data_IF_402241922981
#
_entry.id   IF_402241922981
#
_cell.length_a   1.000
_cell.length_b   1.000
_cell.length_c   1.000
_cell.angle_alpha   90.00
_cell.angle_beta   90.00
_cell.angle_gamma   90.00
#
_symmetry.space_group_name_H-M   'P 1'
#
loop_
_entity.id
_entity.type
_entity.pdbx_description
1 polymer ?
#
# COMPACT_ATOMS: atom_id res chain seq x y z
N UNK A 1 -24.58 -22.86 -31.40
CA UNK A 1 -24.54 -22.27 -30.32
C UNK A 1 -24.59 -23.19 -29.04
N UNK A 2 -24.02 -23.16 -28.08
CA UNK A 2 -24.09 -24.28 -26.84
C UNK A 2 -25.14 -23.75 -25.74
N UNK A 3 -25.75 -24.49 -24.70
CA UNK A 3 -26.45 -24.11 -23.62
C UNK A 3 -25.89 -22.54 -22.81
N UNK A 4 -24.45 -22.65 -22.95
CA UNK A 4 -24.07 -21.73 -21.85
C UNK A 4 -23.86 -20.42 -22.92
N UNK A 5 -23.24 -20.29 -23.88
CA UNK A 5 -23.84 -18.71 -25.13
C UNK A 5 -25.02 -18.49 -25.25
N UNK A 6 -25.92 -19.89 -25.15
CA UNK A 6 -27.88 -19.13 -25.15
C UNK A 6 -27.55 -18.49 -24.00
N UNK A 7 -27.56 -19.36 -22.51
CA UNK A 7 -27.81 -18.62 -21.54
C UNK A 7 -26.96 -17.19 -21.47
N UNK A 8 -25.55 -17.11 -21.26
CA UNK A 8 -24.79 -15.60 -21.90
C UNK A 8 -25.72 -14.50 -22.48
N UNK A 9 -25.96 -15.11 -23.65
CA UNK A 9 -26.97 -14.22 -24.82
C UNK A 9 -28.22 -13.65 -24.03
N UNK A 10 -29.27 -14.63 -23.48
CA UNK A 10 -30.08 -14.58 -22.68
C UNK A 10 -30.13 -13.34 -21.83
N UNK A 11 -29.33 -13.73 -20.78
CA UNK A 11 -29.02 -13.04 -19.63
C UNK A 11 -28.68 -11.44 -20.11
N UNK A 12 -27.46 -11.40 -21.11
CA UNK A 12 -26.82 -9.88 -21.60
C UNK A 12 -28.30 -9.05 -22.31
N UNK A 13 -28.74 -10.09 -22.85
CA UNK A 13 -29.98 -9.29 -23.79
C UNK A 13 -30.84 -8.42 -22.30
N UNK A 14 -31.47 -9.14 -21.77
CA UNK A 14 -31.70 -8.75 -20.45
C UNK A 14 -31.53 -7.50 -19.39
N UNK A 15 -30.00 -7.96 -19.28
CA UNK A 15 -29.70 -6.63 -19.15
C UNK A 15 -29.18 -5.24 -19.58
N UNK A 16 -29.38 -5.49 -20.97
CA UNK A 16 -29.67 -4.50 -21.71
C UNK A 16 -31.09 -3.50 -21.79
N UNK A 17 -31.98 -4.01 -21.82
CA UNK A 17 -33.51 -3.94 -22.06
C UNK A 17 -34.15 -3.71 -20.33
N UNK A 18 -33.56 -4.11 -19.64
CA UNK A 18 -34.21 -3.73 -17.99
C UNK A 18 -34.48 -2.26 -18.17
N UNK A 19 -35.53 -2.33 -17.17
CA UNK A 19 -35.68 -0.85 -16.77
C UNK A 19 -35.92 -0.92 -15.00
N UNK A 20 -35.41 -1.90 -14.82
CA UNK A 20 -35.21 -1.90 -12.80
C UNK A 20 -34.23 -1.83 -12.40
N UNK A 21 -33.79 -1.17 -11.69
CA UNK A 21 -32.29 -0.95 -11.04
C UNK A 21 -32.12 -2.15 -10.22
N UNK A 22 -32.86 -2.45 -9.53
CA UNK A 22 -32.49 -3.98 -8.58
C UNK A 22 -31.75 -5.01 -9.21
N UNK A 23 -32.88 -5.07 -10.63
CA UNK A 23 -32.91 -6.44 -11.43
C UNK A 23 -31.23 -6.27 -12.67
N UNK A 24 -31.44 -4.76 -12.90
CA UNK A 24 -30.08 -4.51 -13.30
C UNK A 24 -28.74 -4.52 -12.46
N UNK A 25 -28.80 -4.33 -10.76
CA UNK A 25 -27.38 -4.81 -10.39
C UNK A 25 -27.35 -6.25 -9.79
N UNK A 26 -28.91 -7.34 -10.02
CA UNK A 26 -28.34 -8.74 -10.25
C UNK A 26 -27.98 -9.11 -11.40
N UNK A 27 -28.47 -8.49 -12.67
CA UNK A 27 -28.27 -9.45 -13.97
C UNK A 27 -26.52 -9.17 -13.71
N UNK A 28 -25.68 -7.62 -13.56
CA UNK A 28 -24.57 -7.10 -13.69
C UNK A 28 -23.43 -8.79 -12.99
N UNK A 29 -23.89 -8.81 -11.47
CA UNK A 29 -23.41 -9.54 -10.44
C UNK A 29 -23.43 -11.06 -11.19
N UNK A 30 -24.77 -10.99 -11.47
CA UNK A 30 -24.90 -13.15 -11.81
C UNK A 30 -23.86 -13.06 -13.35
N UNK A 31 -23.93 -12.33 -14.25
CA UNK A 31 -23.05 -12.35 -15.07
C UNK A 31 -21.76 -12.53 -14.73
N UNK A 32 -20.75 -11.66 -14.30
CA UNK A 32 -19.67 -11.35 -13.52
C UNK A 32 -19.15 -12.87 -13.01
N UNK A 33 -20.32 -13.19 -11.99
CA UNK A 33 -19.77 -14.27 -11.42
C UNK A 33 -20.29 -15.39 -12.11
N UNK A 34 -20.86 -15.90 -13.21
CA UNK A 34 -20.83 -17.12 -13.94
C UNK A 34 -20.26 -17.21 -15.32
N UNK A 35 -19.64 -15.63 -15.58
CA UNK A 35 -18.90 -15.80 -17.05
C UNK A 35 -17.73 -14.91 -17.48
N UNK A 36 -17.27 -13.95 -15.68
CA UNK A 36 -16.26 -12.97 -16.49
C UNK A 36 -15.06 -14.02 -16.34
N UNK A 37 -14.77 -14.91 -15.91
CA UNK A 37 -13.23 -15.97 -16.08
C UNK A 37 -13.98 -16.51 -17.53
N UNK A 38 -14.59 -17.46 -18.00
CA UNK A 38 -15.03 -18.20 -18.75
C UNK A 38 -15.40 -17.88 -20.08
N UNK A 39 -16.06 -16.31 -19.78
CA UNK A 39 -16.20 -15.90 -21.35
C UNK A 39 -16.09 -14.52 -20.93
N UNK A 40 -14.51 -13.90 -20.36
CA UNK A 40 -14.29 -12.55 -20.21
C UNK A 40 -14.32 -11.62 -21.29
N UNK A 41 -14.20 -11.84 -22.13
CA UNK A 41 -14.25 -10.49 -22.99
C UNK A 41 -15.48 -10.59 -23.96
N UNK A 42 -16.60 -11.42 -23.98
CA UNK A 42 -17.61 -11.13 -24.25
C UNK A 42 -18.43 -10.45 -23.52
N UNK A 43 -17.85 -10.75 -21.67
CA UNK A 43 -18.69 -10.20 -20.55
C UNK A 43 -18.23 -8.80 -20.75
N UNK A 44 -17.32 -8.39 -20.71
CA UNK A 44 -16.78 -7.31 -20.90
C UNK A 44 -17.01 -6.29 -22.09
N UNK A 45 -16.93 -6.97 -23.36
CA UNK A 45 -18.20 -5.95 -23.97
C UNK A 45 -19.73 -5.62 -23.83
N UNK A 46 -20.21 -7.12 -23.34
CA UNK A 46 -21.50 -6.80 -22.83
C UNK A 46 -21.76 -5.67 -21.17
N UNK A 47 -20.69 -5.56 -20.45
CA UNK A 47 -20.66 -4.36 -19.64
C UNK A 47 -20.32 -2.91 -20.43
N UNK A 48 -19.25 -2.82 -21.36
CA UNK A 48 -19.32 -1.76 -22.31
C UNK A 48 -20.69 -1.60 -22.57
N UNK A 49 -21.10 -1.85 -23.52
CA UNK A 49 -22.25 -1.59 -23.97
C UNK A 49 -23.78 -1.26 -23.13
N UNK A 50 -23.65 -2.09 -21.65
CA UNK A 50 -24.79 -2.03 -20.75
C UNK A 50 -24.38 -0.45 -19.92
N UNK A 51 -23.01 -0.08 -19.46
CA UNK A 51 -22.79 1.08 -19.48
C UNK A 51 -23.65 2.40 -20.39
N UNK A 52 -22.77 2.29 -21.64
CA UNK A 52 -23.26 3.20 -22.61
C UNK A 52 -24.97 3.35 -23.49
N UNK A 53 -25.96 2.02 -22.76
CA UNK A 53 -26.87 1.93 -23.39
C UNK A 53 -28.27 2.02 -22.65
N UNK A 54 -27.22 1.17 -21.79
CA UNK A 54 -28.77 1.52 -20.64
C UNK A 54 -29.26 2.98 -20.17
N UNK A 55 -30.70 2.65 -19.94
CA UNK A 55 -31.49 4.12 -19.51
C UNK A 55 -31.01 4.01 -17.91
N UNK A 56 -30.38 2.87 -17.26
CA UNK A 56 -30.16 2.89 -15.50
C UNK A 56 -28.52 3.82 -15.29
N UNK A 57 -28.80 5.21 -15.63
CA UNK A 57 -27.93 5.79 -15.10
C UNK A 57 -27.00 6.08 -13.76
N UNK A 58 -27.54 5.68 -12.79
CA UNK A 58 -27.24 5.41 -11.24
C UNK A 58 -26.46 4.07 -11.27
N UNK A 59 -26.63 3.30 -12.17
CA UNK A 59 -25.65 2.08 -12.00
C UNK A 59 -24.37 2.01 -12.53
N UNK A 60 -24.10 3.32 -13.28
CA UNK A 60 -23.23 3.34 -14.41
C UNK A 60 -21.56 3.05 -13.45
N UNK A 61 -21.44 3.73 -12.46
CA UNK A 61 -20.29 3.90 -11.22
C UNK A 61 -20.50 2.30 -11.13
N UNK A 62 -20.92 1.56 -10.69
CA UNK A 62 -21.17 0.25 -10.20
C UNK A 62 -20.63 -0.87 -10.98
N UNK A 63 -21.34 -0.89 -12.66
CA UNK A 63 -20.76 -1.69 -14.05
C UNK A 63 -19.40 -1.20 -13.98
N UNK A 64 -18.99 -0.20 -14.31
CA UNK A 64 -17.58 0.63 -14.58
C UNK A 64 -16.69 -0.19 -13.45
N UNK A 65 -17.19 -0.30 -12.18
CA UNK A 65 -15.90 -1.04 -11.27
C UNK A 65 -15.71 -2.15 -11.64
N UNK A 66 -16.42 -2.93 -12.14
CA UNK A 66 -16.50 -3.87 -12.81
C UNK A 66 -16.33 -4.82 -13.81
N UNK A 67 -16.32 -3.50 -14.90
CA UNK A 67 -14.83 -3.82 -15.70
C UNK A 67 -13.67 -3.65 -15.58
N UNK A 68 -13.16 -2.55 -14.80
CA UNK A 68 -11.85 -2.19 -14.23
C UNK A 68 -11.78 -3.47 -13.45
N UNK A 69 -12.28 -4.29 -12.72
CA UNK A 69 -11.74 -5.51 -11.96
C UNK A 69 -11.38 -6.80 -13.15
N UNK A 70 -12.24 -6.74 -13.68
CA UNK A 70 -12.04 -7.65 -14.92
C UNK A 70 -11.32 -7.50 -16.07
N UNK A 71 -10.51 -6.24 -16.36
CA UNK A 71 -9.94 -6.46 -17.71
C UNK A 71 -8.06 -6.38 -16.66
N UNK A 72 -7.17 -6.74 -17.85
CA UNK A 72 -6.34 -6.80 -17.57
C UNK A 72 -5.08 -6.07 -18.49
N UNK A 73 -3.95 -6.29 -18.39
CA UNK A 73 -2.84 -5.48 -19.26
C UNK A 73 -3.14 -6.10 -20.93
N UNK A 74 -3.88 -7.20 -21.28
CA UNK A 74 -4.14 -7.48 -22.65
C UNK A 74 -5.14 -7.03 -22.88
N UNK A 75 -5.95 -6.16 -22.47
CA UNK A 75 -7.12 -5.85 -23.11
C UNK A 75 -6.92 -4.31 -23.41
N UNK A 76 -6.41 -3.92 -24.20
CA UNK A 76 -5.93 -2.51 -24.46
C UNK A 76 -6.94 -2.31 -25.26
N UNK A 77 -8.01 -2.72 -26.32
CA UNK A 77 -8.87 -2.49 -26.99
C UNK A 77 -10.21 -1.77 -26.22
N UNK A 78 -10.39 -1.86 -24.90
CA UNK A 78 -10.80 -1.28 -24.11
C UNK A 78 -10.46 0.19 -23.09
N UNK A 79 -9.10 0.87 -23.85
CA UNK A 79 -8.57 2.05 -23.02
C UNK A 79 -9.58 3.23 -23.84
N UNK A 80 -10.53 2.90 -24.99
CA UNK A 80 -11.04 4.07 -25.47
C UNK A 80 -11.96 4.59 -24.38
N UNK A 81 -12.70 3.35 -23.87
CA UNK A 81 -14.07 3.53 -23.12
C UNK A 81 -13.47 4.10 -21.82
N UNK A 82 -12.50 3.87 -21.32
CA UNK A 82 -12.27 4.59 -20.18
C UNK A 82 -11.94 6.17 -20.12
N UNK A 83 -11.36 6.18 -21.31
CA UNK A 83 -11.30 7.92 -21.82
C UNK A 83 -12.40 8.43 -21.76
N UNK A 84 -13.32 7.21 -22.49
CA UNK A 84 -14.57 8.45 -22.35
C UNK A 84 -14.92 8.60 -21.23
N UNK A 85 -15.60 7.44 -20.27
CA UNK A 85 -15.96 7.59 -18.95
C UNK A 85 -15.33 8.45 -17.93
N UNK A 86 -13.96 8.93 -17.95
CA UNK A 86 -13.08 10.00 -17.21
C UNK A 86 -13.82 11.31 -17.78
N UNK A 87 -13.65 11.54 -19.11
CA UNK A 87 -14.45 12.56 -19.60
C UNK A 87 -15.26 12.87 -19.94
N UNK A 88 -16.63 12.25 -19.63
CA UNK A 88 -17.86 12.49 -18.85
C UNK A 88 -18.54 12.53 -17.22
N UNK A 89 -17.04 12.83 -16.84
CA UNK A 89 -17.37 12.67 -15.62
C UNK A 89 -18.05 11.54 -14.71
N UNK A 90 -17.59 10.08 -15.05
CA UNK A 90 -17.63 9.25 -14.44
C UNK A 90 -16.34 8.43 -13.99
N UNK A 91 -15.37 9.34 -13.45
CA UNK A 91 -14.33 8.99 -13.44
C UNK A 91 -13.77 7.85 -12.23
N UNK A 92 -14.53 8.35 -11.21
CA UNK A 92 -13.48 7.20 -9.83
C UNK A 92 -13.11 6.01 -10.28
N UNK A 93 -14.24 4.65 -10.99
CA UNK A 93 -13.58 3.72 -11.27
C UNK A 93 -12.76 3.73 -12.77
N UNK A 94 -13.02 4.47 -13.79
CA UNK A 94 -12.39 4.60 -15.00
C UNK A 94 -10.70 4.58 -14.70
N UNK A 95 -10.66 5.03 -14.04
CA UNK A 95 -8.89 5.44 -13.43
C UNK A 95 -7.88 4.25 -13.48
N UNK A 96 -8.62 3.03 -12.72
CA UNK A 96 -7.80 1.73 -12.05
C UNK A 96 -7.74 0.76 -13.47
N UNK A 97 -8.86 1.35 -14.06
CA UNK A 97 -9.52 0.50 -15.34
C UNK A 97 -8.11 1.04 -16.57
N UNK A 98 -8.56 2.20 -16.89
CA UNK A 98 -7.43 2.71 -17.54
C UNK A 98 -5.71 2.26 -17.32
N UNK A 99 -5.46 2.82 -16.11
CA UNK A 99 -4.16 2.69 -15.92
C UNK A 99 -3.70 0.78 -16.17
N UNK A 100 -4.75 0.25 -15.70
CA UNK A 100 -4.52 -1.42 -15.99
C UNK A 100 -4.65 -2.11 -17.25
N UNK A 101 -4.85 -1.31 -18.22
CA UNK A 101 -4.92 -1.73 -19.47
C UNK A 101 -4.08 -0.64 -20.54
N UNK A 102 -3.88 0.63 -20.32
CA UNK A 102 -2.69 1.48 -21.19
C UNK A 102 -1.57 1.17 -20.49
N UNK A 103 -1.19 0.63 -18.45
CA UNK A 103 -0.08 1.62 -18.33
C UNK A 103 0.48 2.83 -17.94
N UNK A 104 1.82 2.80 -18.52
CA UNK A 104 2.42 4.19 -18.21
C UNK A 104 1.91 5.43 -19.48
N UNK A 105 1.15 4.85 -20.44
CA UNK A 105 0.87 5.75 -21.43
C UNK A 105 0.11 6.55 -21.57
N UNK A 106 -1.15 6.36 -20.42
CA UNK A 106 -1.91 7.26 -19.66
C UNK A 106 -1.83 8.26 -18.83
N UNK A 107 -0.42 8.11 -18.29
CA UNK A 107 0.37 8.67 -17.51
C UNK A 107 -0.09 10.54 -17.63
N UNK A 108 0.16 11.23 -19.06
CA UNK A 108 0.19 12.56 -19.23
C UNK A 108 -1.05 12.74 -19.37
N UNK A 109 -2.25 11.93 -19.80
CA UNK A 109 -3.76 12.47 -19.64
C UNK A 109 -4.19 12.49 -18.41
N UNK A 110 -4.46 11.49 -17.37
CA UNK A 110 -4.24 12.14 -15.89
C UNK A 110 -3.63 13.10 -15.12
N UNK A 111 -2.57 13.38 -15.69
CA UNK A 111 -1.79 14.55 -15.63
C UNK A 111 -2.62 16.26 -15.91
N UNK A 112 -2.97 15.85 -17.29
CA UNK A 112 -3.64 16.74 -17.94
C UNK A 112 -4.98 16.73 -17.07
N UNK A 113 -5.48 15.63 -16.72
CA UNK A 113 -6.96 15.84 -16.32
C UNK A 113 -7.18 16.61 -14.76
N UNK A 114 -5.67 15.84 -14.00
CA UNK A 114 -5.48 16.53 -12.60
C UNK A 114 -5.84 18.19 -12.50
N UNK A 115 -5.13 18.83 -13.73
CA UNK A 115 -4.93 20.78 -14.20
C UNK A 115 -6.05 21.30 -14.38
N UNK A 116 -6.98 20.46 -15.06
CA UNK A 116 -8.36 20.92 -15.86
C UNK A 116 -9.79 20.26 -14.55
N UNK A 117 -9.76 19.11 -13.92
CA UNK A 117 -10.50 18.89 -13.30
C UNK A 117 -11.37 20.11 -11.72
N UNK A 118 -12.44 20.21 -11.32
CA UNK A 118 -12.61 21.46 -10.60
C UNK A 118 -13.27 20.36 -9.06
N UNK A 119 -13.01 19.53 -9.19
CA UNK A 119 -13.46 17.94 -8.42
C UNK A 119 -12.31 17.49 -7.48
N UNK A 120 -12.27 18.50 -6.39
CA UNK A 120 -11.57 17.74 -5.27
C UNK A 120 -11.49 16.30 -5.11
N UNK A 121 -12.77 15.36 -5.03
CA UNK A 121 -13.01 13.89 -5.03
C UNK A 121 -12.62 13.37 -6.37
N UNK A 122 -12.79 13.61 -7.55
CA UNK A 122 -12.21 13.39 -8.42
C UNK A 122 -10.62 12.93 -8.54
N UNK A 123 -9.84 14.34 -8.44
CA UNK A 123 -8.62 14.78 -7.92
C UNK A 123 -8.20 14.00 -6.92
N UNK A 124 -8.75 13.68 -6.08
CA UNK A 124 -8.12 12.41 -5.12
C UNK A 124 -7.87 11.31 -5.45
N UNK A 125 -9.16 10.71 -6.41
CA UNK A 125 -9.08 9.30 -6.63
C UNK A 125 -8.04 9.19 -7.98
N UNK A 126 -7.57 10.25 -8.70
CA UNK A 126 -6.54 9.87 -10.09
C UNK A 126 -5.63 9.66 -9.15
N UNK A 127 -5.13 10.52 -7.96
CA UNK A 127 -4.09 10.93 -7.61
C UNK A 127 -3.77 9.52 -6.77
N UNK A 128 -5.02 8.86 -6.07
CA UNK A 128 -4.82 7.68 -5.79
C UNK A 128 -4.21 6.42 -6.80
N UNK A 129 -5.11 6.86 -7.92
CA UNK A 129 -4.83 5.59 -8.26
C UNK A 129 -3.62 5.93 -9.48
N UNK A 130 -3.10 6.89 -9.77
CA UNK A 130 -1.74 7.04 -9.93
C UNK A 130 -0.24 6.99 -9.05
N UNK A 131 -0.80 6.79 -7.36
CA UNK A 131 0.27 6.43 -7.23
C UNK A 131 0.17 5.21 -6.87
N UNK A 132 -0.90 4.36 -6.39
CA UNK A 132 -1.41 2.89 -6.66
C UNK A 132 -0.56 2.14 -8.20
N UNK A 133 -1.23 2.54 -9.25
CA UNK A 133 -0.02 2.47 -10.40
C UNK A 133 1.23 2.80 -10.74
N UNK A 134 1.81 3.41 -10.45
CA UNK A 134 2.96 4.23 -10.48
C UNK A 134 4.50 3.92 -9.11
N UNK A 135 3.57 3.62 -8.27
CA UNK A 135 4.55 3.11 -6.95
C UNK A 135 4.87 4.35 -6.24
N UNK A 136 4.44 5.72 -6.57
CA UNK A 136 4.79 6.79 -6.05
C UNK A 136 4.29 7.17 -4.55
N UNK A 137 4.88 7.64 -3.48
CA UNK A 137 4.18 8.13 -2.43
C UNK A 137 3.51 9.58 -2.50
N UNK A 138 2.51 9.90 -3.09
CA UNK A 138 2.14 11.13 -3.06
C UNK A 138 1.20 11.49 -2.10
N UNK A 139 0.52 10.30 -1.78
CA UNK A 139 -0.53 10.50 -0.79
C UNK A 139 -0.37 9.31 0.45
N UNK A 140 0.65 8.87 1.17
CA UNK A 140 1.56 7.91 2.34
C UNK A 140 0.85 8.79 3.63
N UNK A 141 1.05 10.23 3.38
CA UNK A 141 0.50 10.97 5.14
C UNK A 141 -0.50 11.28 4.86
N UNK A 142 -1.37 10.85 3.87
CA UNK A 142 -3.21 11.51 4.25
C UNK A 142 -4.37 10.52 4.08
N UNK A 143 -5.32 11.05 4.97
CA UNK A 143 -6.48 9.81 4.69
C UNK A 143 -6.64 8.51 3.62
N UNK A 144 -7.19 8.12 3.88
CA UNK A 144 -7.59 6.72 2.56
C UNK A 144 -8.68 7.69 1.77
N UNK A 145 -9.60 8.43 2.22
CA UNK A 145 -10.59 8.66 1.67
C UNK A 145 -10.06 10.57 1.19
N UNK A 146 -9.95 10.44 -0.08
CA UNK A 146 -9.57 12.15 -0.52
C UNK A 146 -10.59 13.11 -0.11
N UNK A 147 -11.64 12.86 0.20
CA UNK A 147 -12.94 13.99 0.96
C UNK A 147 -11.97 14.78 2.37
N UNK A 148 -11.21 14.03 2.77
CA UNK A 148 -10.60 14.39 4.28
C UNK A 148 -9.36 15.09 4.00
N UNK A 149 -8.85 15.44 2.23
CA UNK A 149 -7.33 15.91 2.24
C UNK A 149 -7.51 17.68 2.99
N UNK A 150 -6.49 17.75 3.04
CA UNK A 150 -6.54 19.51 3.80
C UNK A 150 -6.71 20.11 1.86
N UNK A 151 -5.30 19.73 1.41
CA UNK A 151 -4.75 20.04 0.31
C UNK A 151 -4.36 18.82 -0.92
N UNK A 152 -4.38 18.78 -2.15
CA UNK A 152 -3.80 18.22 -3.14
C UNK A 152 -2.32 18.29 -2.96
N UNK A 153 -1.71 16.99 -3.06
CA UNK A 153 -0.84 16.82 -3.38
C UNK A 153 0.03 17.06 -4.76
N UNK A 154 -0.66 17.68 -5.38
CA UNK A 154 -0.55 18.34 -7.02
C UNK A 154 1.36 18.27 -7.45
N UNK A 155 1.66 19.57 -6.51
CA UNK A 155 3.35 19.84 -6.84
C UNK A 155 4.49 17.92 -6.57
N UNK A 156 4.00 17.55 -5.78
CA UNK A 156 4.57 15.92 -5.84
C UNK A 156 3.94 15.14 -7.06
N UNK A 157 3.14 15.47 -7.83
CA UNK A 157 2.59 14.51 -9.24
C UNK A 157 3.18 15.30 -10.48
N UNK A 158 3.69 16.45 -9.99
CA UNK A 158 4.03 17.69 -11.29
C UNK A 158 5.57 16.99 -11.46
N UNK A 159 6.34 17.14 -9.83
CA UNK A 159 7.48 17.11 -10.09
C UNK A 159 7.90 15.62 -10.53
N UNK A 160 7.00 14.70 -10.23
CA UNK A 160 7.16 13.48 -11.12
C UNK A 160 6.81 13.52 -12.57
N UNK A 161 5.76 14.09 -12.96
CA UNK A 161 5.83 14.36 -14.33
C UNK A 161 7.61 14.61 -14.80
N UNK A 162 8.13 16.12 -14.39
CA UNK A 162 8.80 16.34 -14.22
C UNK A 162 10.32 15.62 -14.65
N UNK A 163 10.20 14.55 -13.70
CA UNK A 163 11.08 13.57 -13.70
C UNK A 163 10.79 12.75 -15.35
N UNK A 164 9.73 12.58 -16.16
CA UNK A 164 9.18 11.91 -16.67
C UNK A 164 8.85 10.51 -16.44
N UNK A 165 8.04 10.54 -15.45
CA UNK A 165 6.65 9.69 -15.01
C UNK A 165 7.62 8.00 -14.01
N UNK A 166 8.75 8.57 -13.41
CA UNK A 166 9.69 6.98 -13.02
C UNK A 166 8.76 6.51 -12.14
N UNK A 167 8.74 4.76 -12.60
CA UNK A 167 8.02 4.06 -11.61
C UNK A 167 8.87 3.61 -10.63
N UNK A 168 8.16 3.28 -9.43
CA UNK A 168 8.73 2.69 -8.42
C UNK A 168 8.03 1.41 -8.33
N UNK A 169 8.64 0.58 -9.06
CA UNK A 169 8.09 -0.89 -8.37
C UNK A 169 8.14 -1.07 -7.05
N UNK A 170 7.38 -1.72 -6.27
CA UNK A 170 7.56 -2.35 -5.26
C UNK A 170 8.40 -3.78 -5.14
N UNK A 171 10.00 -3.23 -5.43
CA UNK A 171 10.71 -4.01 -4.86
C UNK A 171 10.41 -4.99 -3.86
N UNK A 172 9.89 -5.86 -4.59
CA UNK A 172 10.12 -7.28 -3.21
C UNK A 172 11.34 -7.37 -3.76
N UNK A 173 12.04 -6.72 -2.65
CA UNK A 173 14.06 -6.28 -2.60
C UNK A 173 14.81 -7.95 -2.27
N UNK A 174 13.80 -8.75 -2.37
CA UNK A 174 14.22 -10.24 -1.39
C UNK A 174 13.72 -11.47 -2.12
N UNK A 175 13.62 -11.30 -3.64
CA UNK A 175 13.54 -12.70 -4.06
C UNK A 175 13.67 -13.72 -3.63
N UNK A 176 15.62 -13.35 -2.70
CA UNK A 176 16.02 -14.51 -2.18
C UNK A 176 15.76 -15.01 -1.20
N UNK A 177 14.99 -14.19 0.06
CA UNK A 177 14.26 -14.59 1.13
C UNK A 177 13.40 -15.73 0.70
N UNK A 178 12.55 -15.93 -0.07
CA UNK A 178 12.09 -16.69 -0.09
C UNK A 178 12.44 -18.05 -1.16
N UNK A 179 13.87 -17.83 -1.84
CA UNK A 179 13.79 -18.71 -2.78
C UNK A 179 15.07 -19.64 -1.49
N UNK A 180 16.37 -18.94 -0.87
CA UNK A 180 17.27 -19.27 -0.16
C UNK A 180 18.00 -18.49 1.14
N UNK A 181 17.13 -18.34 1.82
CA UNK A 181 17.96 -17.70 3.32
C UNK A 181 19.20 -18.21 3.48
N UNK A 182 20.02 -17.47 3.80
CA UNK A 182 21.86 -18.22 4.23
C UNK A 182 21.42 -17.79 6.07
N UNK A 183 21.81 -16.58 6.42
CA UNK A 183 21.64 -15.61 7.80
C UNK A 183 20.16 -16.33 8.48
N UNK A 184 20.71 -16.26 9.88
CA UNK A 184 19.39 -16.71 10.96
C UNK A 184 18.71 -15.66 10.79
N UNK A 185 19.02 -14.17 10.59
CA UNK A 185 17.79 -13.16 10.34
C UNK A 185 17.13 -12.98 9.18
N UNK A 186 18.16 -13.64 7.81
CA UNK A 186 17.01 -13.79 6.87
C UNK A 186 15.93 -15.20 6.77
N UNK A 187 16.05 -16.21 7.67
CA UNK A 187 15.43 -17.33 7.85
C UNK A 187 13.76 -16.51 8.67
N UNK A 188 14.58 -15.66 9.00
CA UNK A 188 13.32 -14.92 10.67
C UNK A 188 12.35 -13.82 9.07
N UNK A 189 12.91 -13.20 8.65
CA UNK A 189 12.68 -12.24 7.81
C UNK A 189 12.04 -13.41 6.79
N UNK A 190 12.41 -14.48 6.28
CA UNK A 190 11.35 -15.09 4.99
C UNK A 190 9.98 -15.44 5.43
N UNK A 191 10.27 -15.85 6.93
CA UNK A 191 8.68 -16.27 7.43
C UNK A 191 7.67 -14.89 7.68
N UNK A 192 8.46 -13.98 7.70
CA UNK A 192 7.73 -12.35 8.27
C UNK A 192 7.04 -12.15 6.74
N UNK A 193 7.93 -11.98 5.93
CA UNK A 193 8.04 -11.61 4.39
C UNK A 193 6.75 -12.37 3.77
N UNK A 194 6.56 -13.90 4.12
CA UNK A 194 5.25 -14.57 3.89
C UNK A 194 3.77 -14.36 4.15
N UNK A 195 4.12 -13.84 5.76
CA UNK A 195 3.17 -12.95 6.33
C UNK A 195 2.51 -11.52 5.37
N UNK A 196 4.18 -11.20 5.21
CA UNK A 196 3.17 -9.68 4.52
C UNK A 196 3.09 -9.78 3.25
N UNK A 197 3.24 -10.99 2.30
CA UNK A 197 3.04 -11.07 1.03
C UNK A 197 1.75 -11.68 0.83
N UNK A 198 1.06 -12.63 1.89
CA UNK A 198 -0.54 -12.50 2.04
C UNK A 198 -1.49 -11.31 2.52
N UNK A 199 -0.81 -10.44 3.28
CA UNK A 199 -1.51 -9.23 3.84
C UNK A 199 -1.67 -8.37 2.18
N UNK A 200 -0.29 -8.62 1.59
CA UNK A 200 -0.49 -7.42 0.38
C UNK A 200 -1.23 -8.27 -1.21
N UNK A 201 -1.57 -9.29 -0.49
CA UNK A 201 -2.86 -10.21 -1.90
C UNK A 201 -3.80 -10.16 -1.08
N UNK A 202 -4.32 -10.45 -0.07
CA UNK A 202 -5.62 -10.42 1.03
C UNK A 202 -6.30 -9.02 0.68
N UNK A 203 -5.27 -7.54 0.63
CA UNK A 203 -5.96 -6.48 0.71
C UNK A 203 -5.85 -5.64 -0.77
N UNK A 204 -5.52 -6.32 -1.82
CA UNK A 204 -5.29 -6.10 -3.05
C UNK A 204 -4.34 -4.82 -3.29
N UNK A 205 -3.10 -4.73 -2.11
CA UNK A 205 -2.24 -3.75 -2.27
C UNK A 205 -1.88 -3.32 -3.29
N UNK A 206 -2.45 -2.53 -4.14
CA UNK A 206 -1.62 -2.30 -4.99
C UNK A 206 -1.25 -0.74 -5.11
N UNK A 207 -1.64 0.01 -4.18
CA UNK A 207 -1.02 1.26 -3.45
C UNK A 207 -0.34 1.10 -2.53
N UNK A 208 0.59 2.04 -2.56
CA UNK A 208 1.85 2.73 -1.10
C UNK A 208 0.66 3.21 -0.26
N UNK A 209 -0.58 3.28 -0.43
CA UNK A 209 -1.17 3.65 0.52
C UNK A 209 -1.39 2.62 1.88
N UNK A 210 -0.79 1.26 1.78
CA UNK A 210 -0.78 0.24 2.62
C UNK A 210 0.64 0.37 2.66
N UNK A 211 1.87 0.36 2.96
CA UNK A 211 2.77 0.15 3.37
C UNK A 211 3.30 -0.38 4.58
N UNK A 212 2.25 -0.36 5.38
CA UNK A 212 2.65 -1.30 6.44
C UNK A 212 3.01 -2.83 6.31
N UNK A 213 2.68 -3.32 5.16
CA UNK A 213 3.07 -4.51 4.76
C UNK A 213 4.34 -4.92 3.99
N UNK A 214 5.15 -3.63 3.71
CA UNK A 214 6.40 -3.54 3.18
C UNK A 214 7.89 -3.06 4.01
N UNK A 215 8.74 -3.84 3.41
CA UNK A 215 9.85 -3.95 3.57
C UNK A 215 10.39 -3.23 2.64
N UNK A 216 11.54 -2.17 2.75
CA UNK A 216 12.61 -1.69 2.52
C UNK A 216 14.09 -1.03 2.49
N UNK A 217 15.10 -1.22 1.52
CA UNK A 217 16.13 -0.99 1.75
C UNK A 217 16.18 0.77 1.91
N UNK A 218 16.94 1.30 2.95
CA UNK A 218 16.83 2.73 3.11
C UNK A 218 18.07 3.64 2.60
N UNK A 219 17.37 5.11 1.98
CA UNK A 219 19.21 5.45 1.72
C UNK A 219 20.37 5.43 2.84
N UNK A 220 21.16 5.50 2.06
CA UNK A 220 22.98 5.33 2.58
C UNK A 220 22.50 6.45 4.06
N UNK A 221 22.45 7.58 3.90
CA UNK A 221 22.83 8.86 4.37
C UNK A 221 21.80 8.18 5.73
N UNK A 222 20.28 8.18 5.64
CA UNK A 222 19.74 7.35 6.42
C UNK A 222 20.65 6.64 7.41
N UNK A 223 21.57 5.39 7.15
CA UNK A 223 21.95 4.60 7.50
C UNK A 223 23.03 5.12 8.47
N UNK A 224 23.80 5.90 7.51
CA UNK A 224 25.01 6.75 8.81
C UNK A 224 24.60 7.60 9.17
N UNK A 225 23.58 8.64 9.18
CA UNK A 225 22.85 9.10 10.50
C UNK A 225 22.49 8.62 11.70
N UNK A 226 21.92 7.21 11.73
CA UNK A 226 21.88 6.30 12.66
C UNK A 226 23.05 5.76 13.21
N UNK A 227 24.33 5.21 12.41
CA UNK A 227 25.43 5.40 12.86
C UNK A 227 25.83 6.19 13.89
N UNK A 228 25.85 7.21 13.40
CA UNK A 228 26.78 8.92 14.12
C UNK A 228 26.12 8.95 15.55
N UNK A 229 24.69 7.61 15.81
CA UNK A 229 23.97 8.43 17.07
C UNK A 229 24.24 7.39 18.01
N UNK A 230 24.23 5.83 17.46
CA UNK A 230 24.30 4.52 18.02
C UNK A 230 25.89 3.52 17.58
N UNK A 231 26.10 3.24 18.16
CA UNK A 231 26.71 1.95 17.71
C UNK A 231 25.53 0.48 18.44
N UNK A 232 24.93 0.22 17.13
CA UNK A 232 24.10 -0.61 17.13
C UNK A 232 24.81 -2.44 16.99
N UNK A 233 24.17 -3.15 17.35
CA UNK A 233 23.96 -5.09 17.39
C UNK A 233 24.09 -4.93 15.86
N UNK A 234 25.31 -6.11 15.57
CA UNK A 234 25.38 -5.93 14.00
C UNK A 234 23.79 -6.68 13.66
N UNK A 235 23.28 -7.89 13.74
CA UNK A 235 21.73 -8.08 13.77
C UNK A 235 21.00 -7.13 13.72
N UNK A 236 20.88 -6.20 14.32
CA UNK A 236 19.62 -5.10 14.23
C UNK A 236 20.10 -4.24 13.03
N UNK A 237 21.07 -4.01 12.91
CA UNK A 237 22.15 -2.72 11.88
C UNK A 237 21.42 -3.05 10.68
N UNK A 238 21.68 -4.99 10.30
CA UNK A 238 21.38 -5.14 9.25
C UNK A 238 19.95 -5.23 8.59
N UNK A 239 19.20 -5.97 9.89
CA UNK A 239 17.80 -5.34 9.71
C UNK A 239 17.64 -4.38 9.10
N UNK A 240 17.74 -3.20 9.83
CA UNK A 240 17.44 -1.78 9.31
C UNK A 240 17.98 -1.32 7.55
N UNK A 241 19.54 -1.97 8.03
CA UNK A 241 19.82 -1.54 6.42
C UNK A 241 19.29 -2.58 5.17
N UNK A 242 18.52 -3.64 5.79
CA UNK A 242 18.43 -4.69 4.10
C UNK A 242 16.59 -4.53 4.71
N UNK A 243 16.22 -4.58 5.68
CA UNK A 243 14.87 -5.29 5.97
C UNK A 243 13.67 -4.12 6.62
N UNK A 244 14.32 -3.09 6.54
CA UNK A 244 13.58 -1.75 7.05
C UNK A 244 11.80 -1.62 6.60
N UNK A 245 11.24 -1.73 7.49
CA UNK A 245 9.55 -1.44 7.28
C UNK A 245 9.41 0.08 6.91
N UNK A 246 8.51 0.18 5.94
CA UNK A 246 8.69 1.62 5.21
C UNK A 246 7.32 2.11 5.81
N UNK A 247 6.35 1.80 7.34
CA UNK A 247 5.61 2.06 7.41
C UNK A 247 5.80 1.56 9.20
N UNK A 248 5.63 2.58 10.01
CA UNK A 248 5.62 1.82 11.12
C UNK A 248 4.83 0.86 11.87
N UNK A 249 3.58 0.70 11.08
CA UNK A 249 2.34 0.33 11.54
C UNK A 249 2.96 -1.48 11.10
N UNK A 250 2.99 -2.42 12.11
CA UNK A 250 3.18 -3.80 11.75
C UNK A 250 2.80 -4.85 11.98
N UNK A 251 3.43 -6.28 11.92
CA UNK A 251 2.46 -7.36 12.37
C UNK A 251 1.99 -7.26 14.10
N UNK A 252 1.04 -8.09 14.16
CA UNK A 252 0.70 -8.44 15.77
C UNK A 252 0.21 -6.91 16.42
N UNK A 253 -0.27 -5.73 15.64
CA UNK A 253 -0.34 -4.84 16.16
C UNK A 253 0.79 -3.84 16.96
N UNK A 254 1.86 -4.26 16.67
CA UNK A 254 3.33 -3.77 17.10
C UNK A 254 3.85 -2.81 15.77
N UNK A 255 3.68 -1.30 16.44
CA UNK A 255 4.73 -0.91 15.52
C UNK A 255 6.06 -0.78 15.39
N UNK A 256 6.83 -0.94 14.91
CA UNK A 256 8.23 -1.65 14.53
C UNK A 256 8.81 -0.28 13.54
N UNK A 257 9.59 0.52 14.10
CA UNK A 257 10.22 1.21 13.64
C UNK A 257 11.30 0.88 12.56
N UNK A 258 11.40 1.46 11.72
CA UNK A 258 12.46 1.12 10.57
C UNK A 258 13.22 2.25 10.29
N UNK A 259 14.25 2.22 9.79
CA UNK A 259 15.74 3.18 9.58
C UNK A 259 15.28 4.57 9.36
N UNK A 260 14.06 4.99 8.88
CA UNK A 260 13.69 5.70 8.15
C UNK A 260 12.97 6.80 8.87
N UNK A 261 12.20 6.25 9.96
CA UNK A 261 11.48 6.59 11.23
C UNK A 261 12.43 6.19 12.86
N UNK A 262 13.08 5.42 12.46
CA UNK A 262 13.71 5.37 13.71
C UNK A 262 14.27 6.93 14.76
N UNK A 263 15.37 7.49 14.29
CA UNK A 263 15.21 8.99 15.08
C UNK A 263 14.41 9.23 15.45
N UNK A 264 13.36 9.83 14.91
CA UNK A 264 12.02 10.39 14.83
C UNK A 264 11.35 9.65 15.63
N UNK A 265 11.55 8.49 16.07
CA UNK A 265 10.23 7.51 16.90
C UNK A 265 11.16 7.99 18.37
N UNK A 266 12.27 8.43 18.33
CA UNK A 266 12.73 8.79 19.99
C UNK A 266 12.26 9.57 20.68
N UNK A 267 11.24 10.32 19.79
CA UNK A 267 10.94 12.01 20.23
C UNK A 267 9.74 11.09 21.16
N UNK A 268 9.31 12.08 22.55
CA UNK A 268 8.44 12.06 23.59
C UNK A 268 8.53 10.38 24.10
N UNK A 269 9.93 9.58 23.83
CA UNK A 269 10.54 8.81 25.01
C UNK A 269 12.13 9.21 25.48
N UNK A 270 12.90 9.52 24.57
CA UNK A 270 14.38 9.95 24.90
C UNK A 270 14.40 11.55 25.05
N UNK A 271 13.77 11.86 24.08
CA UNK A 271 13.93 13.43 23.68
C UNK A 271 12.58 14.11 23.35
N UNK A 272 12.54 15.66 23.22
CA UNK A 272 11.22 16.13 22.82
C UNK A 272 11.24 16.17 21.12
N UNK A 273 12.73 16.36 20.64
CA UNK A 273 12.71 16.80 19.06
C UNK A 273 14.76 15.80 18.86
N UNK A 274 14.65 15.22 17.83
CA UNK A 274 15.78 14.59 17.41
C UNK A 274 17.22 15.69 17.90
N UNK A 275 17.01 16.81 18.05
CA UNK A 275 18.16 17.51 17.90
C UNK A 275 17.88 18.22 19.58
N UNK A 276 17.07 18.12 20.36
CA UNK A 276 16.89 18.26 22.21
C UNK A 276 18.12 17.35 22.74
N UNK A 277 18.11 17.67 23.74
CA UNK A 277 19.32 16.97 24.78
C UNK A 277 18.37 15.99 25.35
N UNK A 278 19.10 14.74 25.91
CA UNK A 278 17.86 13.40 26.06
C UNK A 278 17.47 13.84 27.70
N UNK A 279 16.28 13.12 27.66
CA UNK A 279 15.70 13.46 29.16
C UNK A 279 16.04 12.99 30.04
N UNK A 280 16.37 13.60 31.69
CA UNK A 280 17.54 12.93 32.37
C UNK A 280 17.46 11.39 33.01
N UNK A 281 16.20 11.30 33.15
CA UNK A 281 15.89 9.71 33.27
C UNK A 281 15.90 8.82 32.34
N UNK A 282 15.87 9.11 31.00
CA UNK A 282 16.01 8.27 30.05
C UNK A 282 17.76 7.90 29.04
N UNK A 283 18.00 6.71 29.45
CA UNK A 283 19.41 6.08 29.55
C UNK A 283 19.70 6.21 27.68
N UNK A 284 21.10 6.66 27.65
CA UNK A 284 21.68 6.59 26.52
C UNK A 284 21.87 5.57 25.51
N UNK A 285 21.71 4.45 26.32
CA UNK A 285 21.63 3.23 26.02
C UNK A 285 20.23 1.79 25.65
N UNK A 286 19.42 2.95 26.16
CA UNK A 286 17.95 2.53 25.95
C UNK A 286 17.55 3.38 24.29
N UNK A 287 17.63 2.45 23.40
CA UNK A 287 16.67 2.49 21.90
C UNK A 287 15.77 2.07 21.82
N UNK A 288 14.22 2.94 21.48
CA UNK A 288 13.37 2.55 21.33
C UNK A 288 13.46 1.49 20.04
N UNK A 289 13.02 0.42 19.67
CA UNK A 289 13.01 -0.12 18.20
C UNK A 289 11.93 -0.60 17.97
N UNK A 290 10.45 -0.50 19.09
CA UNK A 290 9.08 -0.49 18.52
C UNK A 290 8.05 0.27 19.50
N UNK A 291 6.50 0.04 19.57
CA UNK A 291 6.09 0.49 20.92
C UNK A 291 4.69 -0.45 20.20
N UNK A 292 3.62 -0.72 21.06
CA UNK A 292 2.64 -1.05 21.34
C UNK A 292 1.75 -0.29 22.12
N UNK A 293 0.43 0.75 21.29
CA UNK A 293 -0.18 1.20 22.21
C UNK A 293 0.42 2.78 23.13
N UNK A 294 2.06 3.15 22.73
CA UNK A 294 3.00 3.76 23.11
C UNK A 294 3.53 3.20 23.86
N UNK A 295 3.27 1.73 24.75
CA UNK A 295 4.57 1.35 25.23
C UNK A 295 5.79 0.59 24.69
N UNK A 296 6.97 1.25 25.10
CA UNK A 296 7.93 0.83 23.99
C UNK A 296 8.46 -0.52 24.29
N UNK A 297 9.19 -1.04 23.34
CA UNK A 297 9.82 -2.10 23.09
C UNK A 297 11.36 -1.83 22.96
N UNK A 298 12.29 -1.58 23.87
CA UNK A 298 14.03 -1.21 23.61
C UNK A 298 14.54 -2.38 23.39
N UNK A 299 15.47 -1.91 22.41
CA UNK A 299 16.57 -2.61 22.71
C UNK A 299 18.08 -2.35 23.73
N UNK A 300 18.36 -3.23 24.58
CA UNK A 300 18.99 -2.25 25.61
C UNK A 300 20.71 -2.38 25.38
N UNK A 301 21.22 -1.89 24.71
CA UNK A 301 22.77 -1.22 24.02
C UNK A 301 23.52 -1.98 25.10
N UNK A 302 23.33 -1.41 26.28
CA UNK A 302 24.30 -1.68 27.18
C UNK A 302 24.72 -3.18 27.29
N UNK A 303 23.58 -4.00 27.16
CA UNK A 303 23.97 -5.57 27.08
C UNK A 303 24.15 -6.80 26.02
N UNK A 304 24.58 -5.55 24.86
CA UNK A 304 24.82 -6.11 23.72
C UNK A 304 26.11 -6.85 24.11
N UNK A 305 26.29 -8.05 23.12
CA UNK A 305 27.36 -8.94 22.77
C UNK A 305 28.23 -8.29 21.49
N UNK A 306 27.70 -7.37 21.16
CA UNK A 306 28.47 -7.03 19.43
C UNK A 306 27.55 -7.48 18.16
N UNK A 307 27.22 -8.27 18.07
CA UNK A 307 26.15 -9.45 17.70
C UNK A 307 24.80 -8.90 17.61
N UNK A 308 24.11 -9.16 18.92
CA UNK A 308 22.42 -8.65 19.26
C UNK A 308 22.69 -8.23 20.84
N UNK A 309 21.27 -7.73 21.17
CA UNK A 309 21.09 -7.56 22.00
C UNK A 309 19.69 -7.52 23.10
N UNK A 310 19.44 -7.53 24.16
CA UNK A 310 18.11 -8.30 24.86
C UNK A 310 16.93 -6.86 24.62
N UNK A 311 15.98 -7.93 24.31
CA UNK A 311 14.40 -6.60 24.12
C UNK A 311 13.87 -6.65 25.51
N UNK A 312 13.70 -5.63 26.33
CA UNK A 312 12.59 -4.72 27.46
C UNK A 312 11.65 -3.95 26.60
N UNK A 313 10.16 -4.36 27.04
CA UNK A 313 9.09 -3.68 27.51
C UNK A 313 8.40 -2.87 28.92
N UNK A 314 8.21 -1.78 28.78
CA UNK A 314 7.77 -0.92 30.05
C UNK A 314 6.72 -0.34 29.45
N UNK A 315 5.08 -0.15 30.70
CA UNK A 315 3.89 0.24 30.09
C UNK A 315 4.81 2.34 30.38
N UNK A 316 4.26 2.88 29.14
CA UNK A 316 4.66 4.03 29.59
C UNK A 316 3.43 5.13 30.06
N UNK A 317 3.38 6.32 31.08
CA UNK A 317 3.29 6.68 31.58
C UNK A 317 2.63 6.58 33.19
N UNK A 318 3.60 5.14 33.56
CA UNK A 318 3.73 4.77 34.76
C UNK A 318 4.80 6.00 35.87
N UNK A 319 5.21 6.70 35.40
CA UNK A 319 5.78 7.68 36.00
C UNK A 319 7.35 7.14 36.07
N UNK A 320 7.67 5.55 35.98
CA UNK A 320 9.14 5.36 36.56
C UNK A 320 9.35 4.15 35.00
N UNK A 321 10.38 4.14 34.48
CA UNK A 321 10.66 2.99 33.35
C UNK A 321 10.25 1.75 34.50
N UNK A 322 9.92 0.98 34.58
CA UNK A 322 10.12 -0.90 34.78
C UNK A 322 10.09 -1.36 33.59
N UNK A 323 11.55 -1.62 33.35
CA UNK A 323 11.37 -2.55 32.28
C UNK A 323 11.39 -4.38 32.28
N UNK A 324 10.35 -4.96 31.63
CA UNK A 324 9.97 -6.39 31.87
C UNK A 324 11.18 -6.83 30.84
N UNK A 325 12.21 -8.06 30.34
CA UNK A 325 12.65 -8.85 29.40
C UNK A 325 11.33 -9.44 28.75
N UNK A 326 11.69 -9.31 27.39
CA UNK A 326 10.48 -10.17 26.52
C UNK A 326 10.99 -10.83 25.47
N UNK A 327 12.36 -10.58 25.20
CA UNK A 327 13.36 -11.59 24.09
C UNK A 327 14.86 -11.34 25.18
N UNK A 328 15.39 -12.76 24.72
CA UNK A 328 16.59 -12.55 24.78
C UNK A 328 17.76 -11.72 23.18
N UNK A 329 17.09 -11.80 22.56
CA UNK A 329 17.87 -10.88 21.44
C UNK A 329 16.77 -9.91 20.32
N UNK A 330 17.03 -8.95 20.04
CA UNK A 330 16.26 -8.93 18.42
C UNK A 330 16.02 -9.77 17.60
N UNK A 331 16.78 -10.86 17.32
CA UNK A 331 16.05 -11.81 16.71
C UNK A 331 15.45 -13.18 17.04
N UNK A 332 15.18 -12.95 18.59
CA UNK A 332 14.21 -13.84 19.12
C UNK A 332 13.14 -13.17 19.21
N UNK A 333 12.95 -11.86 19.08
CA UNK A 333 12.00 -10.57 19.37
C UNK A 333 11.25 -10.83 17.67
N UNK A 334 11.53 -10.82 16.46
CA UNK A 334 11.04 -10.94 15.39
C UNK A 334 10.78 -12.46 15.05
N UNK A 335 11.34 -13.28 15.70
CA UNK A 335 10.65 -14.68 15.81
C UNK A 335 9.36 -14.95 16.39
N UNK A 336 8.90 -14.03 17.04
CA UNK A 336 7.59 -13.82 17.93
C UNK A 336 6.34 -12.94 17.04
N UNK A 337 7.00 -12.01 16.04
CA UNK A 337 5.97 -11.52 14.94
C UNK A 337 5.04 -12.58 14.37
#
# INVERSE_FOLDING_TARGET
MTKQEKDFSDLSQKLLTTTDGSEYHELVRKIVKKYGEKMRQETLQTLVRAVKESKITHARNFVIARISELVTENDTAFAPFFYEMITKGLPYWAFSGLLKVEGDKCYPFLVDYLQKEDSKENKGSAIIALAEHSGQPFNNDLPSDPAYWQALPMEKVLEWQAQGYPRKQAQNDFPFLAQNPQTDLEKVMAKIEQVLAKEREFWHVKSYQYNRAILEVPEKQVIDEIKARWQLPAVYLTFLERFSPADDAFLKGINLYGANTLIKRQCGYAFSSPDDERFPDWKAHWLVIADKDADPYILDLSKSDGNDAPIYKAPHGAGQWKWRKVAGSFLEFLEKL
#
